data_IF_669566677798
#
_entry.id   IF_669566677798
#
_cell.length_a   1.000
_cell.length_b   1.000
_cell.length_c   1.000
_cell.angle_alpha   90.00
_cell.angle_beta   90.00
_cell.angle_gamma   90.00
#
_symmetry.space_group_name_H-M   'P 1'
#
loop_
_entity.id
_entity.type
_entity.pdbx_description
1 polymer ?
#
# COMPACT_ATOMS: atom_id res chain seq x y z
N UNK A 1 -16.11 -23.29 4.83
CA UNK A 1 -16.06 -22.30 4.51
C UNK A 1 -17.25 -21.00 4.77
N UNK A 2 -16.68 -19.97 5.69
CA UNK A 2 -18.12 -19.31 6.17
C UNK A 2 -18.92 -18.67 5.06
N UNK A 3 -20.22 -18.27 5.42
CA UNK A 3 -20.84 -17.21 3.90
C UNK A 3 -20.49 -15.64 4.04
N UNK A 4 -19.81 -15.64 5.20
CA UNK A 4 -18.88 -14.13 5.20
C UNK A 4 -17.95 -13.92 4.71
N UNK A 5 -17.44 -15.01 3.65
CA UNK A 5 -15.86 -15.28 3.41
C UNK A 5 -16.42 -15.23 1.77
N UNK A 6 -16.01 -14.46 1.38
CA UNK A 6 -16.21 -14.77 -0.37
C UNK A 6 -14.70 -14.68 -1.16
N UNK A 7 -14.15 -15.63 -2.02
CA UNK A 7 -13.19 -15.46 -2.72
C UNK A 7 -13.30 -14.93 -4.27
N UNK A 8 -12.50 -14.25 -4.85
CA UNK A 8 -12.56 -13.56 -6.59
C UNK A 8 -11.46 -14.32 -6.78
N UNK A 9 -11.61 -14.33 -7.96
CA UNK A 9 -10.21 -14.86 -8.84
C UNK A 9 -10.08 -13.40 -10.06
N UNK A 10 -8.92 -12.72 -10.21
CA UNK A 10 -8.36 -11.42 -11.03
C UNK A 10 -7.14 -11.47 -10.99
N UNK A 11 -7.18 -10.44 -11.96
CA UNK A 11 -5.53 -9.72 -12.14
C UNK A 11 -6.01 -8.39 -11.61
N UNK A 12 -5.67 -7.93 -10.81
CA UNK A 12 -5.61 -6.54 -9.52
C UNK A 12 -5.17 -5.49 -10.47
N UNK A 13 -4.17 -5.58 -11.33
CA UNK A 13 -3.51 -4.60 -12.49
C UNK A 13 -4.45 -4.35 -13.67
N UNK A 14 -5.49 -5.22 -14.31
CA UNK A 14 -6.20 -5.33 -15.23
C UNK A 14 -7.40 -5.26 -15.44
N UNK A 15 -7.88 -5.77 -13.71
CA UNK A 15 -9.96 -6.14 -13.16
C UNK A 15 -9.83 -5.16 -12.15
N UNK A 16 -11.34 -4.52 -12.65
CA UNK A 16 -11.34 -3.71 -11.25
C UNK A 16 -11.76 -4.58 -9.95
N UNK A 17 -10.82 -3.70 -8.87
CA UNK A 17 -11.32 -4.19 -7.15
C UNK A 17 -12.96 -4.31 -6.99
N UNK A 18 -13.02 -5.42 -6.36
CA UNK A 18 -14.13 -5.24 -5.77
C UNK A 18 -14.81 -3.87 -4.69
N UNK A 19 -15.87 -3.53 -4.46
CA UNK A 19 -16.43 -2.45 -4.01
C UNK A 19 -16.35 -2.66 -2.86
N UNK A 20 -15.46 -2.03 -1.94
CA UNK A 20 -15.82 -1.85 0.01
C UNK A 20 -15.69 -1.17 0.36
N UNK A 21 -16.20 -0.90 1.65
CA UNK A 21 -15.27 0.15 2.76
C UNK A 21 -14.00 0.14 3.10
N UNK A 22 -13.51 -1.46 3.69
CA UNK A 22 -12.16 -1.22 3.53
C UNK A 22 -11.58 -2.06 2.81
N UNK A 23 -9.65 -1.21 1.63
CA UNK A 23 -9.27 -2.53 1.24
C UNK A 23 -7.86 -2.20 1.76
N UNK A 24 -7.05 -3.54 2.11
CA UNK A 24 -5.90 -3.76 2.61
C UNK A 24 -4.90 -4.69 1.60
N UNK A 25 -3.85 -4.29 1.66
CA UNK A 25 -3.04 -4.63 0.85
C UNK A 25 -1.73 -4.94 2.08
N UNK A 26 -1.39 -6.36 1.97
CA UNK A 26 -0.03 -6.61 2.86
C UNK A 26 0.92 -6.95 2.29
N UNK A 27 2.33 -6.45 2.33
CA UNK A 27 3.30 -6.83 1.90
C UNK A 27 3.42 -6.98 0.41
N UNK A 28 2.54 -5.69 -0.36
CA UNK A 28 2.42 -6.13 -1.62
C UNK A 28 2.65 -5.05 -2.64
N UNK A 29 2.70 -3.64 -1.97
CA UNK A 29 3.06 -2.58 -2.78
C UNK A 29 4.53 -2.40 -2.76
N UNK A 30 5.66 -3.01 -1.83
CA UNK A 30 6.71 -2.83 -2.48
C UNK A 30 8.05 -4.05 -3.41
N UNK A 31 6.63 -4.77 -4.22
CA UNK A 31 7.15 -5.67 -5.35
C UNK A 31 7.08 -4.99 -6.30
N UNK A 32 6.36 -3.65 -6.38
CA UNK A 32 6.65 -3.18 -7.28
C UNK A 32 7.02 -1.63 -7.66
N UNK A 33 7.24 -1.50 -9.01
CA UNK A 33 7.64 -0.32 -9.11
C UNK A 33 6.86 0.98 -8.69
N UNK A 34 7.26 2.82 -8.91
CA UNK A 34 6.51 3.49 -8.96
C UNK A 34 5.22 3.68 -9.40
N UNK A 35 5.09 3.21 -11.13
CA UNK A 35 3.61 2.90 -11.91
C UNK A 35 2.97 2.26 -11.50
N UNK A 36 3.28 1.20 -11.04
CA UNK A 36 2.19 0.22 -10.55
C UNK A 36 1.76 0.34 -8.92
N UNK A 37 2.49 1.00 -8.29
CA UNK A 37 2.10 1.46 -6.85
C UNK A 37 1.02 2.49 -6.76
N UNK A 38 1.56 3.57 -7.67
CA UNK A 38 0.30 4.59 -8.02
C UNK A 38 -1.20 3.80 -8.12
N UNK A 39 -0.77 2.76 -9.44
CA UNK A 39 -1.94 1.94 -10.09
C UNK A 39 -2.48 1.37 -8.83
N UNK A 40 -2.12 0.74 -7.77
CA UNK A 40 -2.66 0.11 -6.89
C UNK A 40 -3.34 0.73 -5.98
N UNK A 41 -2.92 2.09 -5.62
CA UNK A 41 -3.33 2.82 -4.70
C UNK A 41 -4.70 3.40 -5.40
N UNK A 42 -4.97 3.72 -6.38
CA UNK A 42 -5.72 4.46 -7.52
C UNK A 42 -7.04 3.03 -8.05
N UNK A 43 -6.46 2.10 -7.46
CA UNK A 43 -7.69 1.22 -7.94
C UNK A 43 -8.40 0.90 -6.49
N UNK A 44 -7.78 1.03 -5.67
CA UNK A 44 -7.63 1.06 -4.14
C UNK A 44 -8.87 1.83 -3.92
N UNK A 45 -8.63 3.32 -4.47
CA UNK A 45 -9.66 4.35 -4.38
C UNK A 45 -11.34 4.33 -4.94
N UNK A 46 -10.75 3.59 -6.30
CA UNK A 46 -12.05 3.94 -7.06
C UNK A 46 -12.85 2.82 -6.75
N UNK A 47 -12.47 1.72 -5.89
CA UNK A 47 -13.16 0.81 -5.42
C UNK A 47 -13.82 1.08 -4.27
N UNK A 48 -13.22 1.74 -3.54
CA UNK A 48 -13.74 2.18 -1.48
C UNK A 48 -14.98 2.39 -1.96
N UNK A 49 -15.91 2.05 -0.75
CA UNK A 49 -16.93 3.59 -0.69
C UNK A 49 -16.67 4.92 -0.12
N UNK A 50 -17.89 5.99 -0.41
CA UNK A 50 -17.61 7.56 0.48
C UNK A 50 -17.14 6.87 1.69
N UNK A 51 -16.19 7.55 2.08
CA UNK A 51 -15.24 7.30 3.61
C UNK A 51 -14.81 5.77 3.63
N UNK A 52 -14.75 5.46 2.66
CA UNK A 52 -13.83 4.26 2.76
C UNK A 52 -11.94 4.74 3.35
N UNK A 53 -11.21 3.54 3.56
CA UNK A 53 -10.35 3.42 4.05
C UNK A 53 -9.19 2.41 2.93
N UNK A 54 -8.08 2.67 2.62
CA UNK A 54 -7.12 1.54 2.37
C UNK A 54 -5.97 1.55 3.50
N UNK A 55 -5.93 0.50 3.69
CA UNK A 55 -4.67 0.48 4.53
C UNK A 55 -3.34 -0.67 3.74
N UNK A 56 -2.31 -0.22 3.61
CA UNK A 56 -0.73 -0.55 3.44
C UNK A 56 -0.06 -1.15 4.63
N UNK A 57 -0.31 -2.45 4.92
CA UNK A 57 0.86 -3.02 5.54
C UNK A 57 2.22 -3.41 5.12
N UNK A 58 3.08 -2.69 5.74
CA UNK A 58 4.52 -2.57 5.00
C UNK A 58 5.53 -2.37 5.91
N UNK A 59 6.79 -2.59 5.36
CA UNK A 59 7.96 -1.79 5.83
C UNK A 59 8.21 -0.79 6.25
N UNK A 60 7.18 0.36 6.23
CA UNK A 60 7.52 1.85 6.08
C UNK A 60 8.46 2.23 6.54
N UNK A 61 9.23 3.03 5.34
CA UNK A 61 10.66 3.70 5.90
C UNK A 61 10.36 5.15 6.54
N UNK A 62 11.43 5.66 7.65
CA UNK A 62 11.02 6.67 8.02
C UNK A 62 11.01 7.75 6.94
N UNK A 63 10.43 9.36 7.45
CA UNK A 63 11.21 10.11 6.08
C UNK A 63 12.16 10.63 5.82
N UNK A 64 13.39 10.63 7.07
CA UNK A 64 14.58 11.00 6.87
C UNK A 64 15.29 9.65 6.36
N UNK A 65 14.81 8.81 6.52
CA UNK A 65 15.95 6.94 5.57
C UNK A 65 16.83 6.58 7.13
N UNK A 66 16.61 7.13 7.68
CA UNK A 66 17.82 7.19 9.26
C UNK A 66 17.33 5.90 10.23
N UNK A 67 16.26 5.68 10.30
CA UNK A 67 15.74 4.94 11.41
C UNK A 67 15.27 3.37 11.18
N UNK A 68 14.43 3.09 10.46
CA UNK A 68 14.18 1.35 9.67
C UNK A 68 15.07 0.69 9.01
N UNK A 69 16.23 0.28 9.65
CA UNK A 69 17.28 -0.25 8.85
C UNK A 69 16.95 -1.42 8.01
N UNK A 70 15.33 -2.19 8.83
CA UNK A 70 15.38 -3.33 7.60
C UNK A 70 14.53 -2.66 6.87
N UNK A 71 13.47 -1.88 6.90
CA UNK A 71 13.05 -1.32 5.75
C UNK A 71 14.08 -1.01 4.86
N UNK A 72 15.41 -0.30 4.73
CA UNK A 72 16.06 0.45 3.90
C UNK A 72 16.72 -0.77 3.00
N UNK A 73 17.24 -1.98 3.91
CA UNK A 73 17.64 -3.06 3.69
C UNK A 73 16.80 -3.70 2.38
N UNK A 74 15.78 -4.01 3.04
CA UNK A 74 14.68 -5.11 2.14
C UNK A 74 14.55 -3.72 0.96
N UNK A 75 14.13 -2.66 0.86
CA UNK A 75 14.24 -1.72 -0.18
C UNK A 75 14.97 -1.93 -1.39
N UNK A 76 16.37 -2.33 -0.90
CA UNK A 76 17.44 -2.85 -1.34
C UNK A 76 17.69 -4.32 -2.30
N UNK A 77 17.17 -4.63 -1.32
CA UNK A 77 16.84 -6.44 -1.51
C UNK A 77 15.96 -6.37 -3.05
N UNK A 78 14.44 -5.96 -2.62
CA UNK A 78 13.30 -5.82 -3.56
C UNK A 78 14.17 -4.92 -5.03
N UNK A 79 14.72 -3.97 -5.03
CA UNK A 79 15.47 -3.80 -6.69
C UNK A 79 16.38 -4.35 -7.16
N UNK A 80 17.53 -5.46 -6.32
CA UNK A 80 18.08 -6.39 -6.58
C UNK A 80 17.52 -7.73 -7.20
N UNK A 81 16.04 -7.90 -6.49
CA UNK A 81 15.12 -9.08 -7.12
C UNK A 81 14.76 -9.20 -8.21
N UNK A 82 13.64 -7.47 -8.37
CA UNK A 82 12.84 -7.40 -9.38
C UNK A 82 13.26 -6.00 -10.44
N UNK A 83 14.42 -5.50 -9.46
CA UNK A 83 14.73 -4.62 -10.68
C UNK A 83 14.29 -2.56 -10.56
N UNK A 84 13.65 -2.71 -10.42
CA UNK A 84 12.62 -1.66 -10.42
C UNK A 84 11.75 -1.35 -8.64
N UNK A 85 11.41 -2.62 -7.97
CA UNK A 85 10.55 -2.51 -7.13
C UNK A 85 11.77 -1.56 -5.59
N UNK A 86 10.87 -0.95 -4.73
CA UNK A 86 11.61 -0.40 -3.47
C UNK A 86 10.33 0.14 -2.35
N UNK A 87 10.84 -0.40 -1.37
CA UNK A 87 10.24 0.14 -0.29
C UNK A 87 9.50 1.45 -0.23
N UNK A 88 8.95 2.15 0.82
CA UNK A 88 8.78 3.98 0.73
C UNK A 88 8.83 4.41 2.05
N UNK A 89 8.34 5.73 2.44
CA UNK A 89 8.25 6.37 3.06
C UNK A 89 6.61 6.71 3.23
N UNK A 90 6.45 7.02 4.95
CA UNK A 90 5.01 7.84 4.96
C UNK A 90 4.60 9.03 4.13
N UNK A 91 5.71 10.10 3.94
CA UNK A 91 5.44 11.18 3.27
C UNK A 91 5.49 10.50 1.38
N UNK A 92 6.17 9.57 1.24
CA UNK A 92 6.27 9.05 -0.36
C UNK A 92 3.77 8.63 -0.93
N UNK A 93 4.12 7.88 0.62
CA UNK A 93 2.53 7.16 0.76
C UNK A 93 1.24 8.35 0.49
N UNK A 94 2.19 9.20 1.07
CA UNK A 94 0.83 10.45 0.91
C UNK A 94 0.42 11.17 -0.01
N UNK A 95 2.06 11.22 -0.86
CA UNK A 95 2.22 11.87 -2.21
C UNK A 95 1.33 10.79 -3.02
N UNK A 96 1.29 9.74 -3.17
CA UNK A 96 0.89 8.55 -4.31
C UNK A 96 -1.08 8.93 -4.10
N UNK A 97 -1.06 9.10 -2.61
CA UNK A 97 -2.93 8.86 -2.23
C UNK A 97 -3.31 10.49 -2.49
N UNK A 98 -2.40 11.38 -2.10
CA UNK A 98 -3.31 12.88 -2.77
C UNK A 98 -3.49 12.91 -4.58
N UNK A 99 -2.89 11.93 -4.88
CA UNK A 99 -2.43 12.10 -6.65
C UNK A 99 -4.38 11.41 -6.83
N UNK A 100 -4.26 10.68 -6.21
CA UNK A 100 -5.71 9.22 -6.28
C UNK A 100 -6.80 10.20 -5.76
N UNK A 101 -6.94 10.97 -4.97
CA UNK A 101 -7.85 11.47 -4.29
C UNK A 101 -8.28 11.41 -2.94
N UNK A 102 -7.10 10.89 -2.25
CA UNK A 102 -8.14 10.58 -0.54
C UNK A 102 -7.17 11.97 0.13
N UNK A 103 -8.40 12.04 1.11
CA UNK A 103 -8.44 13.70 1.86
C UNK A 103 -6.99 13.53 3.06
N UNK A 104 -6.88 12.32 3.74
CA UNK A 104 -6.13 12.42 4.66
C UNK A 104 -5.60 11.13 4.87
N UNK A 105 -4.13 10.66 5.53
CA UNK A 105 -3.77 9.81 5.77
C UNK A 105 -3.07 9.69 7.04
N UNK A 106 -2.70 8.56 7.75
CA UNK A 106 -1.84 8.23 9.18
C UNK A 106 -0.67 7.30 8.59
N UNK A 107 0.07 7.25 9.67
CA UNK A 107 0.69 6.06 9.72
C UNK A 107 1.02 5.26 10.85
N UNK A 108 0.67 3.83 11.38
CA UNK A 108 0.76 3.74 12.52
C UNK A 108 1.57 2.30 12.55
N UNK A 109 2.62 2.37 13.70
CA UNK A 109 3.12 1.24 14.11
C UNK A 109 2.74 0.08 14.39
N UNK A 110 2.71 -1.59 13.99
CA UNK A 110 1.86 -2.20 14.23
C UNK A 110 3.23 -3.33 15.13
N UNK A 111 4.23 -3.60 13.97
CA UNK A 111 5.30 -4.75 15.24
C UNK A 111 6.38 -4.66 14.55
N UNK A 112 7.51 -4.60 14.78
CA UNK A 112 9.19 -4.68 14.56
C UNK A 112 9.03 -3.52 13.19
N UNK A 113 9.64 -3.80 11.81
CA UNK A 113 9.90 -2.90 11.26
C UNK A 113 8.37 -2.50 10.51
N UNK A 114 7.49 -3.45 11.06
CA UNK A 114 5.97 -3.26 10.33
C UNK A 114 5.43 -2.01 10.70
N UNK A 115 4.72 -1.24 9.57
CA UNK A 115 3.48 -0.19 10.13
C UNK A 115 2.55 -0.39 9.37
N UNK A 116 1.28 0.14 9.39
CA UNK A 116 0.32 0.74 8.61
C UNK A 116 0.15 2.03 8.07
N UNK A 117 -0.01 1.98 6.46
CA UNK A 117 -0.29 3.07 6.04
C UNK A 117 -1.48 3.15 5.43
N UNK A 118 -2.25 4.13 5.99
CA UNK A 118 -3.70 4.66 6.00
C UNK A 118 -4.02 5.76 5.02
N UNK A 119 -5.19 5.35 4.19
CA UNK A 119 -5.35 6.53 3.42
C UNK A 119 -6.94 6.27 3.74
N UNK A 120 -7.29 7.66 3.72
CA UNK A 120 -8.91 8.01 3.90
C UNK A 120 -9.71 8.53 2.69
N UNK A 121 -10.30 8.02 2.46
CA UNK A 121 -11.50 8.74 0.79
C UNK A 121 -12.03 9.83 1.60
#
# INVERSE_FOLDING_TARGET
>A
MSVRIQTAAGDFFRDPLPKADVITMGMILHDWNLEKKKHSIRAAYNALSKHGVFIAVENVIDNERRENTFGLLMSLNMSIEFGDAFDFSGADFWTWCQEAGFKSYEVLHLAGPCSAAIGYK
#
